data_IF_154640196504
#
_entry.id   IF_154640196504
#
_cell.length_a   1.000
_cell.length_b   1.000
_cell.length_c   1.000
_cell.angle_alpha   90.00
_cell.angle_beta   90.00
_cell.angle_gamma   90.00
#
_symmetry.space_group_name_H-M   'P 1'
#
loop_
_entity.id
_entity.type
_entity.pdbx_description
1 polymer ?
#
# COMPACT_ATOMS: atom_id res chain seq x y z
N UNK A 1 1.71 -38.90 4.52
CA UNK A 1 2.29 -37.60 6.09
C UNK A 1 2.10 -36.23 5.55
N UNK A 2 1.00 -35.25 5.80
CA UNK A 2 0.94 -34.32 5.67
C UNK A 2 1.57 -33.75 6.02
N UNK A 3 3.11 -32.98 5.42
CA UNK A 3 3.96 -31.75 5.59
C UNK A 3 3.19 -30.45 6.67
N UNK A 4 4.09 -30.75 7.70
CA UNK A 4 3.56 -29.54 8.75
C UNK A 4 3.45 -28.43 8.14
N UNK A 5 2.06 -27.50 8.67
CA UNK A 5 1.76 -25.82 7.93
C UNK A 5 2.60 -25.01 8.67
N UNK A 6 3.83 -24.70 8.58
CA UNK A 6 4.51 -23.72 9.27
C UNK A 6 3.51 -22.21 9.17
N UNK A 7 2.87 -21.89 9.72
CA UNK A 7 2.99 -19.94 9.61
C UNK A 7 3.68 -19.52 10.46
N UNK A 8 4.64 -18.25 10.13
CA UNK A 8 5.82 -17.20 10.63
C UNK A 8 4.41 -16.44 10.95
N UNK A 9 4.48 -16.09 12.36
CA UNK A 9 3.52 -14.92 13.03
C UNK A 9 4.39 -13.60 13.49
N UNK A 10 4.19 -12.91 13.63
CA UNK A 10 4.70 -11.31 14.18
C UNK A 10 5.52 -11.44 15.89
N UNK A 11 5.99 -10.55 16.26
CA UNK A 11 6.35 -10.74 17.83
C UNK A 11 5.81 -10.32 18.95
N UNK A 12 4.53 -9.78 18.67
CA UNK A 12 3.64 -9.40 19.06
C UNK A 12 2.59 -10.73 19.53
N UNK A 13 2.37 -11.60 18.20
CA UNK A 13 1.30 -13.07 18.25
C UNK A 13 2.43 -13.69 18.92
N UNK A 14 3.28 -13.76 19.12
CA UNK A 14 4.66 -14.76 19.91
C UNK A 14 4.75 -14.88 21.59
N UNK A 15 4.61 -13.06 21.64
CA UNK A 15 4.36 -12.48 23.40
C UNK A 15 3.05 -13.29 23.59
N UNK A 16 1.99 -12.63 22.97
CA UNK A 16 0.88 -13.16 23.41
C UNK A 16 0.63 -14.72 23.46
N UNK A 17 1.09 -15.30 22.88
CA UNK A 17 1.46 -17.07 23.23
C UNK A 17 2.09 -17.56 23.93
N UNK A 18 3.11 -16.69 24.62
CA UNK A 18 4.00 -17.19 25.72
C UNK A 18 2.94 -17.23 27.08
N UNK A 19 2.39 -15.57 26.75
CA UNK A 19 1.54 -15.67 28.03
C UNK A 19 0.26 -16.09 28.12
N UNK A 20 0.02 -16.73 27.14
CA UNK A 20 -1.11 -17.79 27.49
C UNK A 20 -0.57 -19.39 27.56
N UNK A 21 0.47 -19.50 27.17
CA UNK A 21 1.18 -20.96 27.74
C UNK A 21 1.42 -20.93 29.24
N UNK A 22 2.10 -19.74 30.00
CA UNK A 22 2.18 -19.58 31.35
C UNK A 22 1.11 -20.04 32.33
N UNK A 23 -0.30 -19.17 31.50
CA UNK A 23 -1.64 -19.36 32.64
C UNK A 23 -1.73 -20.63 32.10
N UNK A 24 -1.50 -21.12 30.84
CA UNK A 24 -2.28 -22.35 31.17
C UNK A 24 -1.45 -23.61 31.63
N UNK A 25 -0.01 -23.12 31.69
CA UNK A 25 0.80 -24.39 32.65
C UNK A 25 0.31 -24.26 33.98
N UNK A 26 0.31 -23.21 34.51
CA UNK A 26 -0.36 -22.71 35.80
C UNK A 26 -2.23 -23.25 36.25
N UNK A 27 -2.70 -22.91 35.66
CA UNK A 27 -4.25 -23.08 35.67
C UNK A 27 -4.56 -24.76 35.18
N UNK A 28 -3.63 -25.02 34.13
CA UNK A 28 -4.39 -26.85 33.51
C UNK A 28 -2.68 -27.64 33.08
N UNK A 29 -1.89 -27.87 34.55
CA UNK A 29 -0.78 -28.43 34.15
C UNK A 29 -0.38 -29.62 33.47
N UNK A 30 -1.09 -30.71 33.15
CA UNK A 30 -1.48 -31.68 32.42
C UNK A 30 -1.55 -31.44 30.60
N UNK A 31 -2.28 -30.50 30.33
CA UNK A 31 -2.79 -30.06 29.41
C UNK A 31 -1.99 -29.59 28.00
N UNK A 32 -2.17 -30.75 26.93
CA UNK A 32 -1.17 -30.86 25.68
C UNK A 32 -1.50 -29.55 25.11
N UNK A 33 -2.82 -28.96 25.09
CA UNK A 33 -3.06 -27.81 24.26
C UNK A 33 -3.26 -26.24 24.76
N UNK A 34 -3.00 -25.28 23.62
CA UNK A 34 -2.95 -23.89 24.22
C UNK A 34 -3.80 -23.24 24.72
N UNK A 35 -4.90 -23.40 24.17
CA UNK A 35 -6.41 -23.03 24.31
C UNK A 35 -7.52 -24.58 25.37
N UNK A 36 -7.39 -25.39 26.56
CA UNK A 36 -8.29 -25.74 26.60
C UNK A 36 -9.44 -25.29 27.23
N UNK A 37 -10.75 -26.31 27.39
CA UNK A 37 -11.39 -26.17 28.35
C UNK A 37 -11.39 -26.02 29.81
N UNK A 38 -12.85 -26.35 30.55
CA UNK A 38 -12.33 -26.23 31.99
C UNK A 38 -12.23 -28.05 32.36
N UNK A 39 -12.66 -28.77 31.50
CA UNK A 39 -12.80 -30.31 31.25
C UNK A 39 -11.29 -31.15 30.96
N UNK A 40 -10.26 -30.02 30.40
CA UNK A 40 -8.90 -30.30 29.88
C UNK A 40 -9.01 -30.43 28.51
N UNK A 41 -10.05 -30.51 28.09
CA UNK A 41 -10.32 -30.89 26.75
C UNK A 41 -10.30 -29.45 25.64
N UNK A 42 -9.92 -29.61 24.70
CA UNK A 42 -9.59 -28.81 23.21
C UNK A 42 -10.68 -27.78 23.23
N UNK A 43 -10.38 -26.32 22.99
CA UNK A 43 -11.41 -25.32 22.68
C UNK A 43 -12.19 -25.77 21.36
N UNK A 44 -13.51 -25.82 21.43
CA UNK A 44 -14.48 -25.58 20.65
C UNK A 44 -14.50 -24.70 19.76
N UNK A 45 -14.65 -24.42 18.65
CA UNK A 45 -15.23 -23.70 17.51
C UNK A 45 -16.29 -22.58 17.72
N UNK A 46 -17.19 -23.63 18.58
CA UNK A 46 -18.57 -23.07 18.44
C UNK A 46 -18.95 -22.07 19.97
N UNK A 47 -17.56 -22.64 21.05
CA UNK A 47 -17.43 -22.02 21.85
C UNK A 47 -16.69 -20.32 21.64
N UNK A 48 -15.47 -20.68 21.02
CA UNK A 48 -14.37 -19.51 20.46
C UNK A 48 -15.68 -18.63 19.54
N UNK A 49 -16.55 -18.77 18.62
CA UNK A 49 -17.44 -18.25 18.02
C UNK A 49 -18.13 -17.27 19.01
N UNK A 50 -19.06 -18.20 20.29
CA UNK A 50 -20.09 -17.82 20.75
C UNK A 50 -19.13 -16.74 21.86
N UNK A 51 -18.24 -16.98 22.16
CA UNK A 51 -17.58 -15.78 23.56
C UNK A 51 -17.20 -14.41 22.64
N UNK A 52 -16.65 -14.58 20.72
CA UNK A 52 -16.79 -13.37 20.25
C UNK A 52 -17.98 -12.77 20.14
N UNK A 53 -19.18 -13.42 19.45
CA UNK A 53 -20.66 -12.83 19.66
C UNK A 53 -21.22 -12.19 20.34
N UNK A 54 -20.71 -12.48 21.96
CA UNK A 54 -20.81 -12.30 23.36
C UNK A 54 -20.08 -10.71 23.71
N UNK A 55 -18.51 -11.08 22.80
CA UNK A 55 -18.03 -9.68 22.72
C UNK A 55 -18.86 -8.70 22.18
N UNK A 56 -19.63 -8.73 20.86
CA UNK A 56 -19.82 -8.18 19.77
C UNK A 56 -21.28 -6.86 20.52
N UNK A 57 -21.71 -7.59 21.53
CA UNK A 57 -22.66 -7.42 21.61
C UNK A 57 -22.57 -7.05 22.89
N UNK A 58 -21.77 -7.05 23.55
CA UNK A 58 -21.47 -6.49 25.08
C UNK A 58 -20.74 -5.14 24.91
N UNK A 59 -19.64 -4.68 23.69
CA UNK A 59 -19.29 -3.76 23.49
C UNK A 59 -19.27 -2.93 22.57
N UNK A 60 -21.02 -3.21 21.93
CA UNK A 60 -21.75 -2.74 20.89
C UNK A 60 -20.66 -2.49 19.23
N UNK A 61 -20.29 -3.83 19.17
CA UNK A 61 -19.50 -3.75 17.92
C UNK A 61 -20.67 -3.72 16.77
N UNK A 62 -20.45 -2.73 16.03
CA UNK A 62 -21.65 -2.69 15.12
C UNK A 62 -21.27 -3.16 13.45
N UNK A 63 -21.88 -3.12 12.74
CA UNK A 63 -21.63 -2.95 11.31
C UNK A 63 -21.98 -1.77 10.45
N UNK A 64 -21.66 -1.64 9.26
CA UNK A 64 -22.26 -0.63 8.87
C UNK A 64 -23.58 -0.01 8.13
N UNK A 65 -24.44 -0.97 8.82
CA UNK A 65 -26.13 -1.02 8.96
C UNK A 65 -25.95 -0.35 10.31
N UNK A 66 -25.57 -0.30 11.38
CA UNK A 66 -25.59 -0.22 12.56
C UNK A 66 -26.08 -1.38 13.67
N UNK A 67 -26.18 -2.81 13.16
CA UNK A 67 -26.45 -4.09 13.57
C UNK A 67 -25.44 -4.49 14.67
N UNK A 68 -25.56 -5.23 15.38
CA UNK A 68 -24.61 -6.42 16.05
C UNK A 68 -23.58 -6.79 15.23
N UNK A 69 -22.38 -6.50 15.29
CA UNK A 69 -21.61 -7.58 13.77
C UNK A 69 -21.66 -8.91 14.57
N UNK A 70 -21.75 -10.01 13.67
CA UNK A 70 -21.72 -11.20 14.22
C UNK A 70 -20.37 -11.87 13.32
N UNK A 71 -19.53 -12.28 13.79
CA UNK A 71 -18.29 -12.45 14.10
C UNK A 71 -18.43 -14.24 13.91
N UNK A 72 -17.13 -14.40 12.39
CA UNK A 72 -17.13 -15.58 12.10
C UNK A 72 -15.79 -15.89 12.13
N UNK A 73 -15.38 -16.90 12.35
CA UNK A 73 -13.90 -17.55 12.89
C UNK A 73 -13.07 -17.50 11.28
N UNK A 74 -13.80 -17.81 10.08
CA UNK A 74 -13.51 -18.20 9.10
C UNK A 74 -12.77 -16.58 8.25
N UNK A 75 -13.87 -15.46 8.61
CA UNK A 75 -13.47 -13.84 8.08
C UNK A 75 -12.20 -13.22 8.71
N UNK A 76 -11.49 -13.58 10.00
CA UNK A 76 -10.22 -13.57 10.00
C UNK A 76 -9.41 -13.79 9.41
N UNK A 77 -9.52 -14.96 9.14
CA UNK A 77 -8.77 -15.90 7.54
C UNK A 77 -8.72 -14.70 6.24
N UNK A 78 -9.86 -14.96 5.89
CA UNK A 78 -10.53 -13.85 4.95
C UNK A 78 -10.03 -12.64 4.70
N UNK A 79 -9.89 -11.65 6.12
CA UNK A 79 -9.26 -10.67 6.24
C UNK A 79 -8.25 -10.64 6.35
N UNK A 80 -7.06 -11.48 6.40
CA UNK A 80 -5.78 -11.33 6.64
C UNK A 80 -5.37 -11.95 4.99
N UNK A 81 -5.94 -12.84 4.32
CA UNK A 81 -5.67 -13.30 2.53
C UNK A 81 -6.27 -11.94 1.99
N UNK A 82 -6.64 -11.75 2.32
CA UNK A 82 -7.53 -10.15 1.44
C UNK A 82 -6.14 -9.02 1.38
N UNK A 83 -6.24 -9.07 2.97
CA UNK A 83 -4.82 -7.71 3.03
C UNK A 83 -3.57 -8.02 2.64
N UNK A 84 -2.98 -9.69 2.53
CA UNK A 84 -1.86 -10.06 2.02
C UNK A 84 -1.67 -9.48 0.59
N UNK A 85 -3.07 -9.76 -0.25
CA UNK A 85 -3.05 -9.69 -1.66
C UNK A 85 -3.20 -7.82 -2.00
N UNK A 86 -4.12 -7.42 -1.37
CA UNK A 86 -3.99 -6.06 -0.98
C UNK A 86 -2.88 -5.27 -1.41
N UNK A 87 -1.94 -6.10 -0.18
CA UNK A 87 -0.81 -5.20 -0.27
C UNK A 87 0.43 -5.94 -0.94
N UNK A 88 0.23 -6.46 -2.23
CA UNK A 88 0.96 -7.00 -3.31
C UNK A 88 1.55 -8.02 -2.89
N UNK A 89 1.53 -8.92 -1.76
CA UNK A 89 2.05 -10.07 -1.39
C UNK A 89 1.28 -11.14 -2.65
N UNK A 90 2.23 -12.12 -3.26
CA UNK A 90 2.20 -12.73 -4.40
C UNK A 90 0.96 -14.15 -4.12
N UNK A 91 0.02 -14.29 -4.79
CA UNK A 91 -1.05 -15.13 -4.12
C UNK A 91 -0.12 -16.35 -3.99
N UNK A 92 0.75 -17.26 -4.73
CA UNK A 92 1.34 -18.67 -4.20
C UNK A 92 1.54 -18.85 -2.94
N UNK A 93 2.37 -16.86 -2.30
CA UNK A 93 2.80 -17.11 -0.99
C UNK A 93 1.41 -16.76 0.07
N UNK A 94 1.02 -16.31 -0.37
CA UNK A 94 -1.11 -16.24 0.50
C UNK A 94 -1.22 -17.47 0.14
N UNK A 95 -1.14 -18.28 -0.63
CA UNK A 95 -1.96 -19.47 -0.81
C UNK A 95 -1.09 -20.72 0.70
N UNK A 96 0.01 -20.38 0.28
CA UNK A 96 1.29 -21.25 1.42
C UNK A 96 1.11 -20.76 2.88
N UNK A 97 0.76 -19.57 2.90
CA UNK A 97 0.82 -18.71 4.20
C UNK A 97 -0.58 -19.46 4.79
N UNK A 98 -1.75 -19.01 4.40
CA UNK A 98 -3.22 -19.71 4.57
C UNK A 98 -3.03 -21.33 4.87
N UNK A 99 -2.32 -22.06 4.21
CA UNK A 99 -2.23 -23.14 3.73
C UNK A 99 -3.67 -24.34 3.16
N UNK A 100 -3.76 -23.34 1.88
CA UNK A 100 -4.79 -23.52 1.10
C UNK A 100 -4.25 -24.84 -0.03
N UNK A 101 -5.04 -26.28 -0.17
CA UNK A 101 -4.78 -27.27 -0.74
C UNK A 101 -4.78 -26.76 -2.15
N UNK A 102 -5.87 -25.81 -2.68
CA UNK A 102 -5.73 -25.26 -4.17
C UNK A 102 -5.62 -24.02 -3.80
N UNK A 103 -5.07 -23.80 -5.78
CA UNK A 103 -4.99 -21.92 -6.00
C UNK A 103 -6.47 -21.95 -5.72
N UNK A 104 -7.71 -22.21 -6.50
CA UNK A 104 -8.76 -21.84 -6.43
C UNK A 104 -9.25 -21.12 -5.02
N UNK A 105 -8.73 -21.68 -3.95
CA UNK A 105 -9.64 -21.44 -2.58
C UNK A 105 -8.88 -19.62 -2.62
N UNK A 106 -8.16 -19.97 -3.22
CA UNK A 106 -6.79 -18.04 -3.11
C UNK A 106 -7.61 -16.77 -4.12
N UNK A 107 -7.67 -17.72 -5.19
CA UNK A 107 -8.11 -16.64 -6.01
C UNK A 107 -9.51 -15.76 -6.23
N UNK A 108 -10.17 -16.12 -4.82
CA UNK A 108 -11.02 -15.39 -4.50
C UNK A 108 -10.57 -13.81 -3.92
N UNK A 109 -9.36 -13.74 -3.64
CA UNK A 109 -8.87 -12.82 -2.65
C UNK A 109 -8.11 -11.75 -4.44
N UNK A 110 -7.92 -12.30 -5.36
CA UNK A 110 -7.52 -11.80 -6.33
C UNK A 110 -8.09 -10.80 -7.41
N UNK A 111 -9.31 -11.77 -7.36
CA UNK A 111 -10.16 -10.39 -7.91
C UNK A 111 -11.21 -9.60 -6.77
N UNK A 112 -10.68 -9.64 -5.20
CA UNK A 112 -10.63 -8.52 -4.20
C UNK A 112 -9.67 -7.07 -4.28
N UNK A 113 -8.71 -8.26 -4.44
CA UNK A 113 -7.22 -6.90 -5.24
C UNK A 113 -7.56 -5.94 -6.29
N UNK A 114 -7.89 -6.63 -7.68
CA UNK A 114 -8.50 -6.12 -8.29
C UNK A 114 -9.40 -4.89 -8.67
N UNK A 115 -10.72 -5.26 -7.66
CA UNK A 115 -11.70 -4.45 -6.95
C UNK A 115 -10.97 -2.80 -6.22
N UNK A 116 -10.55 -3.46 -5.26
CA UNK A 116 -9.67 -2.28 -4.54
C UNK A 116 -8.63 -1.27 -5.40
N UNK A 117 -7.96 -2.51 -6.13
CA UNK A 117 -6.87 -1.45 -7.36
C UNK A 117 -7.58 -0.54 -7.76
N UNK A 118 -8.40 -0.89 -8.51
CA UNK A 118 -9.71 0.10 -9.56
C UNK A 118 -10.31 0.89 -8.65
N UNK A 119 -10.80 0.60 -7.51
CA UNK A 119 -10.88 1.93 -6.72
C UNK A 119 -9.99 2.81 -5.84
N UNK A 120 -9.01 2.56 -5.70
CA UNK A 120 -8.21 3.56 -5.17
C UNK A 120 -7.57 4.09 -7.02
N UNK A 121 -7.55 3.31 -7.75
CA UNK A 121 -7.36 4.09 -8.99
C UNK A 121 -8.24 5.27 -9.21
N UNK A 122 -9.32 4.65 -9.16
CA UNK A 122 -10.28 5.66 -9.87
C UNK A 122 -10.62 7.03 -8.85
N UNK A 123 -10.09 6.61 -7.64
CA UNK A 123 -9.96 7.82 -6.47
C UNK A 123 -8.62 8.61 -6.82
N UNK A 124 -7.50 7.88 -7.74
CA UNK A 124 -6.29 8.41 -7.63
C UNK A 124 -6.22 8.80 -9.72
N UNK A 125 -7.15 8.84 -10.12
CA UNK A 125 -7.34 9.53 -11.19
C UNK A 125 -7.30 10.93 -11.54
N UNK A 126 -6.02 11.22 -10.69
CA UNK A 126 -5.33 12.71 -11.34
C UNK A 126 -4.73 12.43 -12.68
N UNK A 127 -4.74 13.78 -13.54
CA UNK A 127 -3.75 14.16 -14.51
C UNK A 127 -2.53 13.86 -13.79
N UNK A 128 -1.91 12.91 -14.42
CA UNK A 128 -0.34 13.17 -14.34
C UNK A 128 0.43 13.64 -15.50
N UNK A 129 1.64 14.09 -14.79
CA UNK A 129 2.06 15.20 -15.97
C UNK A 129 3.54 15.05 -15.34
N UNK A 130 4.39 14.63 -16.37
CA UNK A 130 5.93 14.52 -16.39
C UNK A 130 6.86 15.14 -16.58
N UNK A 131 8.02 15.34 -15.98
CA UNK A 131 9.00 15.99 -16.14
C UNK A 131 9.10 17.14 -17.13
N UNK A 132 8.17 16.39 -18.77
CA UNK A 132 8.64 17.36 -19.55
C UNK A 132 7.39 17.69 -20.44
N UNK A 133 6.17 17.76 -19.42
CA UNK A 133 4.83 18.27 -19.54
C UNK A 133 3.61 17.10 -20.47
N UNK A 134 4.17 15.88 -20.25
CA UNK A 134 3.67 15.17 -20.94
C UNK A 134 2.26 14.59 -20.25
N UNK A 135 1.26 14.39 -20.89
CA UNK A 135 0.73 13.61 -20.04
C UNK A 135 0.25 12.51 -20.15
N UNK A 136 0.34 11.41 -18.39
CA UNK A 136 0.22 10.39 -18.78
C UNK A 136 -1.35 9.76 -18.76
N UNK A 137 -1.43 9.33 -19.64
CA UNK A 137 -2.97 9.04 -20.08
C UNK A 137 -2.98 7.55 -19.01
N UNK A 138 -3.78 6.97 -17.82
CA UNK A 138 -3.76 5.89 -17.49
C UNK A 138 -5.17 5.09 -17.88
N UNK A 139 -6.33 5.85 -18.39
CA UNK A 139 -7.43 5.46 -18.81
C UNK A 139 -7.30 4.07 -20.33
N UNK A 140 -6.29 3.88 -21.11
CA UNK A 140 -6.24 2.80 -21.86
C UNK A 140 -6.67 1.48 -21.67
N UNK A 141 -8.20 1.33 -21.82
CA UNK A 141 -8.97 -0.18 -21.42
C UNK A 141 -8.36 -1.38 -22.38
N UNK A 142 -7.09 -1.06 -22.95
CA UNK A 142 -6.96 -1.88 -24.29
C UNK A 142 -6.36 -3.12 -23.40
N UNK A 143 -6.85 -4.54 -22.97
CA UNK A 143 -6.09 -5.41 -22.94
C UNK A 143 -5.18 -5.62 -22.58
N UNK A 144 -4.46 -4.68 -21.37
CA UNK A 144 -3.38 -4.40 -21.25
C UNK A 144 -2.55 -5.47 -21.03
N UNK A 145 -1.85 -5.72 -21.72
CA UNK A 145 -0.22 -6.84 -21.25
C UNK A 145 -0.21 -6.42 -20.24
N UNK A 146 0.09 -7.34 -18.79
CA UNK A 146 0.36 -7.55 -17.61
C UNK A 146 2.06 -6.48 -17.18
N UNK A 147 2.40 -5.60 -18.13
CA UNK A 147 3.51 -4.75 -17.95
C UNK A 147 2.75 -3.36 -17.55
N UNK A 148 1.66 -3.24 -18.28
CA UNK A 148 1.11 -1.58 -17.46
C UNK A 148 0.48 -1.96 -16.15
N UNK A 149 -0.14 -2.98 -16.06
CA UNK A 149 -0.70 -3.33 -14.74
C UNK A 149 0.54 -3.68 -13.36
N UNK A 150 1.95 -4.16 -14.11
CA UNK A 150 2.76 -4.08 -13.48
C UNK A 150 3.42 -2.79 -13.30
N UNK A 151 3.41 -1.82 -14.31
CA UNK A 151 3.77 -0.23 -14.20
C UNK A 151 3.11 0.02 -13.01
N UNK A 152 1.75 -0.02 -12.99
CA UNK A 152 0.80 0.52 -11.89
C UNK A 152 0.89 -0.37 -10.58
N UNK A 153 0.77 -1.45 -10.27
CA UNK A 153 1.92 -2.42 -9.08
C UNK A 153 2.93 -1.97 -8.52
N UNK A 154 3.73 -1.48 -9.73
CA UNK A 154 5.26 -0.56 -9.40
C UNK A 154 4.68 0.42 -8.53
N UNK A 155 3.98 1.39 -9.22
CA UNK A 155 3.38 3.36 -8.96
C UNK A 155 3.25 3.08 -7.28
N UNK A 156 2.24 2.12 -6.59
CA UNK A 156 1.89 2.29 -5.44
C UNK A 156 3.09 2.47 -4.54
N UNK A 157 4.34 2.12 -5.11
CA UNK A 157 5.28 2.41 -4.61
C UNK A 157 6.28 4.11 -4.35
N UNK A 158 5.42 4.96 -5.91
CA UNK A 158 5.88 6.25 -5.68
C UNK A 158 6.36 7.26 -4.75
N UNK A 159 7.53 7.12 -3.95
CA UNK A 159 8.22 7.91 -3.51
C UNK A 159 7.23 9.49 -3.86
N UNK A 160 7.05 9.59 -2.75
CA UNK A 160 6.68 11.29 -2.21
C UNK A 160 7.64 12.43 -2.72
N UNK A 161 7.62 13.16 -3.22
CA UNK A 161 8.58 14.23 -3.53
C UNK A 161 8.13 15.93 -3.26
N UNK A 162 8.69 16.33 -2.55
CA UNK A 162 8.05 17.68 -2.25
C UNK A 162 7.26 18.10 -3.09
N UNK A 163 7.51 18.32 -4.70
CA UNK A 163 6.94 19.23 -6.01
C UNK A 163 5.73 17.79 -6.58
N UNK A 164 5.92 16.28 -6.40
CA UNK A 164 5.52 15.41 -7.18
C UNK A 164 5.98 14.04 -5.98
N UNK A 165 5.54 13.01 -7.44
CA UNK A 165 6.26 11.57 -7.26
C UNK A 165 7.67 11.37 -8.01
N UNK A 166 8.22 10.07 -7.47
CA UNK A 166 9.46 9.61 -7.99
C UNK A 166 8.58 7.79 -8.46
N UNK A 167 8.60 7.85 -9.69
CA UNK A 167 8.33 6.49 -10.23
C UNK A 167 9.28 5.17 -10.50
N UNK A 168 10.62 6.10 -9.84
CA UNK A 168 12.01 4.88 -9.32
C UNK A 168 11.42 3.38 -8.60
N UNK A 169 11.49 2.32 -9.62
CA UNK A 169 10.95 1.31 -8.83
C UNK A 169 11.93 1.01 -7.19
N UNK A 170 11.21 0.81 -6.59
CA UNK A 170 11.63 0.71 -4.88
C UNK A 170 13.27 -0.61 -5.43
N UNK A 171 13.07 -1.69 -6.03
CA UNK A 171 13.84 -2.79 -6.15
C UNK A 171 15.14 -2.37 -6.89
N UNK A 172 14.96 -0.76 -7.65
CA UNK A 172 16.53 -0.26 -8.12
C UNK A 172 17.46 0.16 -6.88
N UNK A 173 16.58 0.44 -6.30
CA UNK A 173 17.41 1.20 -4.94
C UNK A 173 16.75 2.69 -4.48
N UNK A 174 18.22 3.04 -3.49
CA UNK A 174 17.99 4.76 -3.46
C UNK A 174 18.49 5.47 -4.64
N UNK A 175 17.95 6.85 -5.12
CA UNK A 175 18.18 7.48 -5.85
C UNK A 175 19.75 7.96 -6.07
N UNK A 176 20.39 8.31 -7.19
CA UNK A 176 22.22 8.32 -7.09
C UNK A 176 21.95 10.09 -7.51
N UNK A 177 20.93 10.69 -7.52
CA UNK A 177 20.89 11.69 -7.87
C UNK A 177 20.05 12.94 -6.92
N UNK A 178 21.07 13.76 -6.48
CA UNK A 178 20.50 14.64 -5.25
C UNK A 178 19.40 16.10 -6.41
N UNK A 179 18.77 16.60 -5.62
CA UNK A 179 17.92 17.70 -6.22
C UNK A 179 18.09 17.62 -8.20
N UNK A 180 17.64 16.61 -8.61
CA UNK A 180 17.91 16.44 -10.35
C UNK A 180 15.95 16.05 -11.05
N UNK A 181 15.09 15.98 -9.83
CA UNK A 181 13.81 15.56 -10.21
C UNK A 181 12.89 15.77 -11.33
N UNK A 182 13.36 17.69 -11.49
CA UNK A 182 12.45 18.05 -12.65
C UNK A 182 13.43 17.94 -13.72
N UNK A 183 14.37 17.52 -13.82
CA UNK A 183 14.87 17.25 -14.88
C UNK A 183 15.03 14.99 -15.10
N UNK A 184 14.44 14.81 -14.26
CA UNK A 184 14.45 13.02 -14.25
C UNK A 184 13.29 12.57 -14.82
N UNK A 185 13.44 11.95 -15.94
CA UNK A 185 12.58 11.09 -16.32
C UNK A 185 11.50 10.00 -15.41
N UNK A 186 12.16 9.44 -14.46
CA UNK A 186 11.30 9.37 -13.42
C UNK A 186 10.37 9.70 -12.25
N UNK A 187 10.48 11.11 -12.44
CA UNK A 187 9.29 12.43 -12.12
C UNK A 187 8.11 12.48 -13.31
N UNK A 188 7.00 12.52 -11.92
CA UNK A 188 5.84 12.87 -12.23
C UNK A 188 4.91 13.76 -11.16
N UNK A 189 4.32 14.63 -11.56
CA UNK A 189 3.31 15.38 -10.54
C UNK A 189 1.63 15.36 -11.04
N UNK A 190 0.86 15.68 -10.39
CA UNK A 190 -0.49 16.48 -10.71
C UNK A 190 -1.24 17.62 -9.90
N UNK A 191 -2.16 17.81 -10.46
CA UNK A 191 -2.73 19.87 -10.13
C UNK A 191 -2.41 19.35 -8.57
N UNK A 192 -2.59 18.56 -7.66
CA UNK A 192 -2.76 18.64 -6.31
C UNK A 192 -1.09 19.58 -5.57
N UNK A 193 0.31 19.22 -6.61
CA UNK A 193 1.30 20.39 -6.50
C UNK A 193 1.32 21.52 -7.04
N UNK A 194 0.43 21.93 -7.88
CA UNK A 194 0.55 22.53 -8.96
C UNK A 194 0.96 24.39 -7.83
N UNK A 195 0.75 24.43 -6.41
CA UNK A 195 0.76 25.47 -5.88
C UNK A 195 2.32 25.10 -5.36
N UNK A 196 2.91 24.25 -5.70
CA UNK A 196 4.14 23.93 -5.01
C UNK A 196 5.03 24.17 -6.57
N UNK A 197 4.83 23.86 -7.60
CA UNK A 197 5.33 24.45 -8.81
C UNK A 197 5.21 26.08 -9.31
N UNK A 198 4.48 26.54 -8.94
CA UNK A 198 4.19 28.06 -8.94
C UNK A 198 4.94 28.91 -7.87
N UNK A 199 4.97 28.53 -6.71
CA UNK A 199 6.19 29.35 -5.84
C UNK A 199 7.82 28.76 -6.44
N UNK A 200 7.95 27.61 -6.86
CA UNK A 200 9.14 26.80 -7.31
C UNK A 200 9.77 28.27 -8.56
N UNK A 201 8.51 28.15 -9.23
CA UNK A 201 8.33 29.12 -10.87
C UNK A 201 8.77 30.38 -10.07
N UNK A 202 8.40 31.29 -9.10
CA UNK A 202 8.68 32.55 -9.14
C UNK A 202 9.87 32.87 -8.05
N UNK A 203 10.37 31.80 -7.35
CA UNK A 203 11.23 32.04 -6.75
C UNK A 203 12.74 31.67 -7.60
N UNK A 204 12.53 30.94 -8.61
CA UNK A 204 13.73 30.70 -9.98
C UNK A 204 13.29 31.98 -10.93
N UNK A 205 12.43 32.25 -11.07
CA UNK A 205 12.19 34.04 -11.98
C UNK A 205 12.95 34.57 -11.12
N UNK A 206 13.27 35.07 -9.79
CA UNK A 206 13.55 36.27 -8.83
C UNK A 206 15.61 35.68 -8.91
N UNK A 207 15.67 34.24 -8.73
CA UNK A 207 17.10 34.18 -8.41
C UNK A 207 17.48 34.23 -10.20
N UNK A 208 17.14 34.25 -11.10
CA UNK A 208 17.22 34.38 -12.49
C UNK A 208 17.54 35.59 -13.14
N UNK A 209 16.81 36.86 -12.22
CA UNK A 209 17.15 38.17 -12.15
C UNK A 209 18.09 38.65 -11.68
N UNK A 210 19.02 38.15 -10.14
CA UNK A 210 20.22 38.41 -9.67
C UNK A 210 20.91 37.58 -10.41
N UNK A 211 20.79 36.18 -11.10
CA UNK A 211 21.55 35.81 -11.43
C UNK A 211 22.25 36.73 -13.05
N UNK A 212 21.56 36.97 -13.82
CA UNK A 212 21.43 38.01 -14.94
C UNK A 212 22.33 39.52 -14.97
N UNK A 213 21.94 40.28 -13.43
CA UNK A 213 22.80 40.97 -12.73
C UNK A 213 24.51 40.98 -12.34
N UNK A 214 24.14 40.13 -12.03
CA UNK A 214 25.51 39.52 -11.21
C UNK A 214 26.45 38.83 -12.60
N UNK A 215 25.97 38.63 -13.61
CA UNK A 215 26.68 37.75 -14.98
C UNK A 215 26.85 36.19 -14.53
N UNK A 216 26.38 35.34 -13.66
CA UNK A 216 26.46 34.29 -13.20
C UNK A 216 26.15 33.36 -13.98
N UNK A 217 26.86 33.39 -15.35
CA UNK A 217 26.30 32.39 -15.99
C UNK A 217 26.19 30.36 -16.39
N UNK A 218 26.76 29.69 -15.09
CA UNK A 218 26.71 28.53 -14.60
C UNK A 218 24.85 28.71 -14.31
N UNK A 219 24.47 29.99 -13.25
CA UNK A 219 23.53 29.79 -12.64
C UNK A 219 22.33 30.42 -13.32
N UNK A 220 22.89 30.99 -14.60
CA UNK A 220 21.18 31.18 -15.91
C UNK A 220 21.17 30.58 -15.98
N UNK A 221 22.07 29.67 -17.17
CA UNK A 221 21.78 28.56 -17.40
C UNK A 221 20.67 27.15 -17.16
N UNK A 222 21.04 26.94 -15.92
CA UNK A 222 20.75 25.56 -14.92
C UNK A 222 19.05 26.27 -14.65
N UNK A 223 18.84 28.11 -13.69
CA UNK A 223 17.80 28.34 -14.10
C UNK A 223 17.03 28.58 -15.17
N UNK A 224 17.46 28.79 -15.74
CA UNK A 224 16.72 28.69 -17.10
C UNK A 224 16.01 27.42 -17.57
N UNK A 225 16.65 26.15 -17.25
CA UNK A 225 16.24 25.02 -17.96
C UNK A 225 15.20 24.52 -17.07
N UNK A 226 15.64 25.23 -15.52
CA UNK A 226 14.61 24.87 -14.27
C UNK A 226 13.29 25.35 -14.54
N UNK A 227 13.15 26.86 -14.90
CA UNK A 227 11.64 27.44 -15.33
C UNK A 227 11.23 26.81 -16.38
N UNK A 228 12.40 26.64 -17.72
CA UNK A 228 11.35 26.14 -18.82
C UNK A 228 10.36 24.97 -18.66
N UNK A 229 11.07 24.15 -17.70
CA UNK A 229 10.59 22.99 -17.27
C UNK A 229 8.93 22.93 -16.42
N UNK A 230 9.35 23.91 -15.22
CA UNK A 230 8.08 24.60 -14.46
C UNK A 230 6.82 24.99 -15.13
N UNK A 231 7.54 26.30 -16.32
CA UNK A 231 6.13 26.46 -17.12
C UNK A 231 5.66 25.87 -18.24
N UNK A 232 6.30 24.23 -18.81
CA UNK A 232 6.02 23.37 -19.33
C UNK A 232 4.75 22.20 -18.28
N UNK A 233 5.19 21.92 -17.25
CA UNK A 233 4.14 21.35 -16.33
C UNK A 233 2.95 21.75 -15.93
N UNK A 234 3.78 23.20 -15.44
CA UNK A 234 2.18 23.88 -14.88
C UNK A 234 1.27 24.32 -16.27
N UNK A 235 1.46 24.07 -16.98
CA UNK A 235 1.03 24.56 -18.68
C UNK A 235 -0.21 23.60 -18.73
N UNK A 236 0.82 21.97 -18.81
CA UNK A 236 -0.11 21.06 -18.72
C UNK A 236 -0.74 20.08 -17.81
N UNK A 237 -0.51 20.96 -16.57
CA UNK A 237 -1.55 20.71 -15.50
C UNK A 237 -2.54 21.76 -15.39
N UNK A 238 -3.07 23.10 -16.19
CA UNK A 238 -3.63 23.94 -16.32
C UNK A 238 -4.40 23.75 -17.00
N UNK A 239 -3.97 23.64 -18.41
CA UNK A 239 -4.84 23.18 -19.64
C UNK A 239 -5.87 21.48 -19.54
#
# INVERSE_FOLDING_TARGET
MKKGHIVPISKEVALLIKVREDKVSEEFPDSEYLFPRKDGSPLKQETFRGELNKLAYEQNIVDKSGDIYRFHAHAFRHTVGTRMINNGVPQHIVQKFLGHESPEMTSRYAHIFDETLKNEFTKFQEKLVTNNGDVLNLDDDSEVDDVELQWFKKNINAQVLPNGYCRLPVIAGGCPHANACLDCTHFCTSKQFLPQHEEQLERTEELLTIAKDKQWQRQIETNSRVKERLEQIIGSLTG
#
